data_IF_864525631381
#
_entry.id   IF_864525631381
#
_cell.length_a   1.000
_cell.length_b   1.000
_cell.length_c   1.000
_cell.angle_alpha   90.00
_cell.angle_beta   90.00
_cell.angle_gamma   90.00
#
_symmetry.space_group_name_H-M   'P 1'
#
loop_
_entity.id
_entity.type
_entity.pdbx_description
1 polymer ?
#
# COMPACT_ATOMS: atom_id res chain seq x y z
N UNK A 1 4.38 -15.87 -21.64
CA UNK A 1 3.80 -14.78 -21.35
C UNK A 1 4.76 -13.72 -20.60
N UNK A 2 5.29 -12.75 -21.24
CA UNK A 2 6.29 -11.80 -20.21
C UNK A 2 5.98 -10.75 -20.63
N UNK A 3 5.13 -9.94 -19.90
CA UNK A 3 4.66 -8.44 -20.31
C UNK A 3 5.68 -7.68 -19.85
N UNK A 4 5.99 -7.12 -21.25
CA UNK A 4 6.65 -5.66 -22.09
C UNK A 4 6.18 -4.45 -21.24
N UNK A 5 6.89 -3.90 -20.26
CA UNK A 5 6.79 -3.17 -20.03
C UNK A 5 7.01 -1.65 -20.99
N UNK A 6 5.88 -0.77 -21.40
CA UNK A 6 6.02 0.39 -21.87
C UNK A 6 6.05 1.38 -21.54
N UNK A 7 7.33 1.85 -20.66
CA UNK A 7 7.90 2.93 -20.32
C UNK A 7 8.24 3.47 -21.38
N UNK A 8 6.98 4.69 -21.78
CA UNK A 8 7.73 5.75 -22.62
C UNK A 8 8.34 6.70 -21.83
N UNK A 9 9.57 6.73 -22.29
CA UNK A 9 10.48 7.70 -22.13
C UNK A 9 10.83 8.99 -22.43
N UNK A 10 9.80 9.80 -21.60
CA UNK A 10 8.86 11.26 -21.97
C UNK A 10 10.26 12.16 -21.49
N UNK A 11 11.77 11.94 -21.57
CA UNK A 11 12.97 13.37 -21.30
C UNK A 11 13.44 13.25 -22.68
N UNK A 12 12.51 14.03 -23.86
CA UNK A 12 13.18 14.65 -25.04
C UNK A 12 14.35 15.55 -24.52
N UNK A 13 15.38 15.05 -23.91
CA UNK A 13 16.88 15.61 -23.87
C UNK A 13 17.75 14.58 -25.03
N UNK A 14 18.26 14.66 -26.14
CA UNK A 14 19.39 14.35 -26.74
C UNK A 14 20.40 15.01 -25.90
N UNK A 15 21.45 14.52 -25.67
CA UNK A 15 22.52 15.27 -25.07
C UNK A 15 23.91 14.86 -26.12
N UNK A 16 24.34 15.63 -26.64
CA UNK A 16 25.47 15.66 -27.56
C UNK A 16 26.58 15.76 -26.65
N UNK A 17 27.69 14.72 -27.03
CA UNK A 17 28.86 14.79 -26.11
C UNK A 17 29.49 15.23 -27.25
N UNK A 18 30.36 16.61 -27.88
CA UNK A 18 31.10 16.61 -28.57
C UNK A 18 32.46 16.05 -28.32
N UNK A 19 32.65 15.05 -29.29
CA UNK A 19 33.80 14.23 -29.50
C UNK A 19 34.99 15.02 -29.96
N UNK A 20 36.04 15.15 -29.67
CA UNK A 20 36.74 16.04 -30.40
C UNK A 20 38.80 16.15 -29.41
N UNK A 21 38.90 14.85 -29.61
CA UNK A 21 40.67 14.34 -29.53
C UNK A 21 40.54 13.16 -28.94
N UNK A 22 41.38 12.24 -29.94
CA UNK A 22 42.15 10.82 -29.76
C UNK A 22 43.14 11.88 -29.46
N UNK A 23 44.30 10.32 -29.41
CA UNK A 23 43.97 8.96 -28.59
C UNK A 23 45.52 8.62 -27.41
N UNK A 24 45.48 8.15 -26.69
CA UNK A 24 46.43 7.22 -25.95
C UNK A 24 46.08 5.99 -25.07
N UNK A 25 46.72 5.08 -25.48
CA UNK A 25 46.81 3.69 -24.31
C UNK A 25 45.10 3.11 -23.81
N UNK A 26 44.82 1.56 -24.46
CA UNK A 26 45.17 0.75 -24.26
C UNK A 26 44.41 0.04 -22.94
N UNK A 27 43.59 -1.07 -23.78
CA UNK A 27 42.73 -2.11 -22.10
C UNK A 27 41.81 -3.07 -22.50
N UNK A 28 41.83 -3.82 -23.82
CA UNK A 28 40.51 -4.72 -24.11
C UNK A 28 40.23 -5.67 -23.01
N UNK A 29 38.51 -5.66 -22.41
CA UNK A 29 37.82 -7.00 -23.10
C UNK A 29 36.96 -7.11 -22.73
N UNK A 30 35.56 -6.96 -23.06
CA UNK A 30 34.52 -7.25 -22.91
C UNK A 30 33.44 -7.80 -24.00
N UNK A 31 32.88 -9.43 -24.33
CA UNK A 31 32.23 -9.60 -25.24
C UNK A 31 31.11 -9.07 -26.16
N UNK A 32 31.84 -9.36 -27.52
CA UNK A 32 31.43 -9.55 -28.79
C UNK A 32 30.34 -10.12 -28.71
N UNK A 33 28.83 -9.42 -28.62
CA UNK A 33 27.51 -9.57 -28.54
C UNK A 33 27.19 -9.24 -30.52
N UNK A 34 27.92 -10.01 -31.39
CA UNK A 34 27.42 -10.00 -32.82
C UNK A 34 25.91 -9.83 -33.18
N UNK A 35 25.27 -9.30 -32.71
CA UNK A 35 23.68 -8.67 -33.30
C UNK A 35 24.06 -8.84 -35.39
N UNK A 36 23.51 -9.97 -35.82
CA UNK A 36 24.05 -10.45 -37.02
C UNK A 36 22.31 -9.44 -37.72
N UNK A 37 22.68 -8.09 -38.02
CA UNK A 37 21.17 -7.36 -38.72
C UNK A 37 20.89 -8.41 -39.81
N UNK A 38 19.42 -8.76 -39.95
CA UNK A 38 19.49 -9.30 -41.65
C UNK A 38 19.47 -8.14 -42.49
N UNK A 39 20.67 -9.07 -43.29
CA UNK A 39 20.59 -7.97 -44.92
C UNK A 39 18.99 -7.72 -45.41
N UNK A 40 18.27 -6.85 -45.72
CA UNK A 40 17.53 -6.17 -46.38
C UNK A 40 17.85 -5.80 -47.61
N UNK A 41 17.66 -6.81 -48.28
CA UNK A 41 17.76 -6.64 -49.96
C UNK A 41 16.95 -5.32 -50.56
N UNK A 42 17.77 -4.82 -51.18
CA UNK A 42 17.49 -3.46 -51.84
C UNK A 42 16.42 -2.28 -51.46
N UNK A 43 17.72 -1.70 -50.75
CA UNK A 43 17.63 0.11 -50.93
C UNK A 43 18.74 0.75 -51.42
N UNK A 44 18.97 0.89 -52.67
CA UNK A 44 19.87 1.35 -53.59
C UNK A 44 20.77 2.52 -52.62
N UNK A 45 21.63 2.53 -52.74
CA UNK A 45 22.95 3.46 -52.49
C UNK A 45 21.67 4.75 -53.28
N UNK A 46 21.15 5.92 -52.30
CA UNK A 46 21.25 6.89 -52.04
C UNK A 46 20.25 7.87 -51.18
N UNK A 47 21.11 9.22 -51.15
CA UNK A 47 20.79 9.74 -49.52
C UNK A 47 21.18 9.64 -48.54
N UNK A 48 22.57 9.60 -48.11
CA UNK A 48 22.78 10.55 -47.09
C UNK A 48 22.42 12.22 -46.64
N UNK A 49 21.17 12.20 -46.33
CA UNK A 49 20.23 13.27 -46.03
C UNK A 49 21.05 14.28 -45.06
N UNK A 50 22.39 15.11 -46.09
CA UNK A 50 22.64 16.13 -45.45
C UNK A 50 20.86 17.00 -45.36
N UNK A 51 20.25 16.94 -44.42
CA UNK A 51 19.72 17.90 -43.68
C UNK A 51 20.58 19.25 -43.93
N UNK A 52 20.04 20.16 -44.48
CA UNK A 52 20.96 21.58 -44.42
C UNK A 52 20.52 21.82 -42.98
N UNK A 53 21.45 22.96 -42.75
CA UNK A 53 21.28 23.72 -41.40
C UNK A 53 20.39 24.48 -41.49
N UNK A 54 19.70 24.84 -42.26
CA UNK A 54 18.79 25.71 -42.52
C UNK A 54 17.55 24.97 -42.45
N UNK A 55 16.77 23.53 -42.68
CA UNK A 55 16.36 22.44 -42.52
C UNK A 55 16.41 22.17 -40.63
N UNK A 56 16.96 22.20 -40.52
CA UNK A 56 17.35 21.52 -38.90
C UNK A 56 16.85 23.27 -38.22
N UNK A 57 17.44 24.03 -38.53
CA UNK A 57 16.56 24.93 -37.95
C UNK A 57 15.33 25.54 -38.13
N UNK A 58 15.18 25.59 -39.10
CA UNK A 58 12.98 25.30 -39.30
C UNK A 58 12.66 24.57 -38.78
N UNK A 59 12.82 23.20 -38.53
CA UNK A 59 12.46 22.12 -38.04
C UNK A 59 12.04 22.53 -36.35
N UNK A 60 13.60 23.14 -35.67
CA UNK A 60 13.43 23.76 -34.86
C UNK A 60 12.56 24.78 -34.52
N UNK A 61 12.39 25.80 -35.73
CA UNK A 61 11.94 26.65 -34.77
C UNK A 61 10.35 26.43 -35.01
N UNK A 62 9.81 25.44 -35.63
CA UNK A 62 8.61 24.94 -35.90
C UNK A 62 8.26 24.22 -34.46
N UNK A 63 9.23 23.23 -34.06
CA UNK A 63 8.75 22.71 -32.29
C UNK A 63 8.69 23.87 -31.41
N UNK A 64 9.60 25.12 -31.38
CA UNK A 64 9.62 25.80 -30.64
C UNK A 64 7.92 26.12 -30.48
N UNK A 65 7.74 26.85 -31.67
CA UNK A 65 6.57 27.34 -32.02
C UNK A 65 5.40 26.34 -31.79
N UNK A 66 5.11 25.44 -31.71
CA UNK A 66 4.27 24.03 -31.41
C UNK A 66 4.35 24.03 -29.57
N UNK A 67 5.00 24.22 -29.05
CA UNK A 67 5.81 24.00 -27.69
C UNK A 67 4.73 25.65 -26.81
N UNK A 68 5.44 26.73 -27.38
CA UNK A 68 4.96 27.46 -27.03
C UNK A 68 3.53 27.89 -27.04
N UNK A 69 2.82 26.94 -28.68
CA UNK A 69 1.33 27.44 -28.30
C UNK A 69 0.68 26.31 -27.21
N UNK A 70 0.98 24.86 -27.03
CA UNK A 70 0.90 23.85 -26.21
C UNK A 70 1.12 24.63 -24.73
N UNK A 71 2.20 25.46 -24.50
CA UNK A 71 2.32 25.90 -23.46
C UNK A 71 0.88 26.89 -23.01
N UNK A 72 1.12 27.30 -23.86
CA UNK A 72 -0.14 28.53 -24.44
C UNK A 72 -1.95 28.23 -23.73
N UNK A 73 -1.83 27.25 -24.26
CA UNK A 73 -3.33 26.58 -24.42
C UNK A 73 -2.97 25.67 -22.74
N UNK A 74 -1.98 25.26 -22.63
CA UNK A 74 -2.02 24.56 -20.86
C UNK A 74 -2.04 25.68 -19.69
N UNK A 75 -1.53 26.66 -20.30
CA UNK A 75 -2.17 27.68 -19.26
C UNK A 75 -3.15 28.17 -19.49
N UNK A 76 -4.20 28.06 -20.13
CA UNK A 76 -5.49 28.56 -20.39
C UNK A 76 -6.27 27.35 -19.60
N UNK A 77 -6.13 26.69 -19.78
CA UNK A 77 -6.60 25.42 -19.12
C UNK A 77 -6.43 25.34 -17.68
N UNK A 78 -5.27 25.64 -17.44
CA UNK A 78 -4.60 26.07 -15.63
C UNK A 78 -5.38 27.24 -14.96
N UNK A 79 -5.63 28.21 -15.85
CA UNK A 79 -6.23 29.27 -15.11
C UNK A 79 -7.77 29.25 -14.77
N UNK A 80 -8.43 27.95 -15.79
CA UNK A 80 -9.94 27.89 -15.80
C UNK A 80 -9.54 27.31 -14.57
N UNK A 81 -9.10 26.30 -14.65
CA UNK A 81 -8.43 25.50 -13.29
C UNK A 81 -8.54 25.99 -11.90
N UNK A 82 -8.36 26.90 -11.74
CA UNK A 82 -7.99 27.63 -10.58
C UNK A 82 -9.07 28.58 -10.30
N UNK A 83 -9.68 28.83 -11.27
CA UNK A 83 -11.36 29.98 -11.34
C UNK A 83 -12.55 28.70 -11.04
N UNK A 84 -12.32 27.60 -11.35
CA UNK A 84 -13.22 26.56 -10.79
C UNK A 84 -12.76 26.07 -8.99
N UNK A 85 -11.93 26.40 -8.84
CA UNK A 85 -11.21 25.54 -7.53
C UNK A 85 -11.81 27.10 -6.54
N UNK A 86 -11.30 27.79 -7.12
CA UNK A 86 -12.23 29.18 -6.23
C UNK A 86 -13.58 29.12 -6.32
N UNK A 87 -14.29 28.78 -7.15
CA UNK A 87 -15.49 28.46 -7.18
C UNK A 87 -16.10 27.18 -5.91
N UNK A 88 -14.97 26.45 -5.93
CA UNK A 88 -15.53 25.08 -4.72
C UNK A 88 -15.90 24.04 -6.15
N UNK A 89 -15.92 24.07 -7.13
CA UNK A 89 -16.38 23.08 -8.32
C UNK A 89 -15.27 22.00 -8.07
N UNK A 90 -14.39 21.20 -7.28
CA UNK A 90 -13.52 20.00 -7.21
C UNK A 90 -13.30 19.11 -8.37
N UNK A 91 -14.61 18.47 -8.31
CA UNK A 91 -14.10 17.59 -9.75
C UNK A 91 -13.97 18.32 -10.73
N UNK A 92 -14.34 19.29 -11.46
CA UNK A 92 -14.31 19.79 -13.09
C UNK A 92 -12.90 20.64 -12.57
N UNK A 93 -12.53 21.32 -11.37
CA UNK A 93 -10.93 21.51 -11.41
C UNK A 93 -10.31 20.48 -11.37
N UNK A 94 -10.45 19.32 -10.81
CA UNK A 94 -9.44 18.18 -11.13
C UNK A 94 -9.37 17.84 -12.38
N UNK A 95 -10.58 17.74 -13.03
CA UNK A 95 -10.34 17.46 -14.43
C UNK A 95 -9.54 18.49 -15.38
N UNK A 96 -9.33 19.88 -15.17
CA UNK A 96 -9.33 20.97 -16.12
C UNK A 96 -7.24 20.65 -15.21
N UNK A 97 -7.21 20.38 -13.68
CA UNK A 97 -5.81 20.19 -13.77
C UNK A 97 -5.06 18.86 -14.26
N UNK A 98 -5.64 17.93 -14.44
CA UNK A 98 -5.52 17.21 -15.44
C UNK A 98 -5.12 17.41 -17.22
N UNK A 99 -6.04 18.30 -17.60
CA UNK A 99 -6.18 18.28 -19.49
C UNK A 99 -4.97 19.12 -19.28
N UNK A 100 -4.49 20.08 -18.19
CA UNK A 100 -3.29 21.24 -18.52
C UNK A 100 -2.03 20.09 -18.29
N UNK A 101 -1.69 19.43 -17.33
CA UNK A 101 -0.87 18.61 -17.42
C UNK A 101 -0.61 17.47 -18.46
N UNK A 102 -1.72 17.24 -19.12
CA UNK A 102 -1.79 15.99 -20.14
C UNK A 102 -1.03 17.49 -21.41
N UNK A 103 -1.50 18.73 -21.67
CA UNK A 103 -1.19 19.22 -22.71
C UNK A 103 0.34 19.63 -22.48
N UNK A 104 0.66 19.98 -21.61
CA UNK A 104 2.22 20.21 -20.71
C UNK A 104 2.62 19.60 -19.55
N UNK A 105 3.11 18.74 -19.64
CA UNK A 105 3.43 17.99 -18.30
C UNK A 105 4.74 18.50 -17.82
N UNK A 106 5.37 19.45 -18.67
CA UNK A 106 6.45 20.28 -17.32
C UNK A 106 6.65 21.16 -16.52
N UNK A 107 5.41 21.57 -16.36
CA UNK A 107 4.93 22.27 -15.02
C UNK A 107 4.44 21.44 -13.68
N UNK A 108 5.13 22.30 -12.89
CA UNK A 108 4.56 21.24 -11.85
C UNK A 108 3.11 21.95 -11.58
N UNK A 109 2.47 23.00 -11.41
CA UNK A 109 1.37 23.24 -10.93
C UNK A 109 0.07 22.69 -11.04
N UNK A 110 -0.17 22.58 -12.39
CA UNK A 110 -1.35 21.48 -12.38
C UNK A 110 -1.44 20.02 -11.72
N UNK A 111 -0.09 19.28 -11.65
CA UNK A 111 -0.07 18.30 -10.84
C UNK A 111 -0.20 18.67 -9.61
N UNK A 112 0.03 19.64 -8.73
CA UNK A 112 -0.26 20.25 -7.56
C UNK A 112 -1.28 20.37 -7.29
N UNK A 113 -2.27 21.07 -8.22
CA UNK A 113 -3.54 21.86 -8.19
C UNK A 113 -4.07 20.08 -7.63
N UNK A 114 -4.13 18.96 -8.70
CA UNK A 114 -4.79 17.78 -8.47
C UNK A 114 -4.53 16.91 -6.76
N UNK A 115 -3.38 17.48 -6.41
CA UNK A 115 -3.15 17.39 -5.00
C UNK A 115 -4.05 17.94 -3.99
N UNK A 116 -4.02 19.38 -4.51
CA UNK A 116 -5.00 20.49 -3.84
C UNK A 116 -6.47 20.00 -3.74
N UNK A 117 -7.13 19.52 -4.86
CA UNK A 117 -8.22 18.97 -5.16
C UNK A 117 -8.59 17.94 -4.32
N UNK A 118 -7.48 16.87 -4.65
CA UNK A 118 -7.89 15.32 -3.68
C UNK A 118 -7.97 15.18 -2.22
N UNK A 119 -6.87 16.35 -1.27
CA UNK A 119 -6.31 16.54 0.13
C UNK A 119 -7.23 18.00 0.06
N UNK A 120 -8.10 18.21 -0.40
CA UNK A 120 -8.49 19.45 -0.32
C UNK A 120 -7.86 20.84 0.77
N UNK A 121 -6.47 20.82 0.15
CA UNK A 121 -5.62 21.93 0.45
C UNK A 121 -5.42 21.19 1.96
N UNK A 122 -4.83 19.80 1.78
CA UNK A 122 -3.86 19.25 2.99
C UNK A 122 -4.84 19.19 4.43
N UNK A 123 -6.57 19.17 4.38
CA UNK A 123 -7.42 19.11 5.37
C UNK A 123 -7.62 17.64 5.33
N UNK A 124 -7.68 17.03 4.50
CA UNK A 124 -8.45 15.62 4.27
C UNK A 124 -7.12 14.34 3.86
N UNK A 125 -6.76 13.61 4.35
CA UNK A 125 -5.55 12.84 3.78
C UNK A 125 -6.08 11.30 3.44
N UNK A 126 -7.34 11.33 3.36
CA UNK A 126 -8.03 9.98 2.94
C UNK A 126 -7.93 9.61 1.41
N UNK A 127 -7.53 10.56 0.44
CA UNK A 127 -7.44 10.28 -1.26
C UNK A 127 -5.74 10.78 -1.09
N UNK A 128 -4.82 11.08 -0.18
CA UNK A 128 -3.50 11.05 -0.72
C UNK A 128 -2.52 9.98 -1.27
N UNK A 129 -2.91 9.12 -1.06
CA UNK A 129 -2.38 7.61 -1.96
C UNK A 129 -2.58 7.63 -3.74
N UNK A 130 -4.28 8.10 -3.53
CA UNK A 130 -4.75 8.04 -4.88
C UNK A 130 -3.76 9.06 -5.66
N UNK A 131 -3.06 10.44 -4.97
CA UNK A 131 -2.53 11.59 -5.40
C UNK A 131 -1.08 11.12 -5.74
N UNK A 132 -0.84 10.29 -5.46
CA UNK A 132 1.03 10.03 -5.09
C UNK A 132 1.55 10.39 -6.23
N UNK A 133 1.58 9.67 -7.35
CA UNK A 133 1.65 9.97 -8.64
C UNK A 133 2.30 11.57 -9.30
N UNK A 134 0.94 12.35 -9.29
CA UNK A 134 0.50 13.49 -8.94
C UNK A 134 1.46 14.40 -8.36
N UNK A 135 1.66 14.43 -7.08
CA UNK A 135 2.58 14.78 -5.89
C UNK A 135 4.29 14.49 -6.50
N UNK A 136 4.78 13.37 -6.74
CA UNK A 136 5.97 12.98 -7.06
C UNK A 136 6.09 13.99 -8.32
N UNK A 137 5.28 13.89 -9.05
CA UNK A 137 5.29 14.78 -10.50
C UNK A 137 5.58 15.66 -10.21
N UNK A 138 4.81 16.61 -9.25
CA UNK A 138 5.29 17.94 -9.07
C UNK A 138 6.19 18.39 -8.50
N UNK A 139 6.73 17.67 -7.14
CA UNK A 139 7.50 18.12 -6.37
C UNK A 139 9.28 17.63 -7.06
N UNK A 140 9.09 17.08 -8.16
CA UNK A 140 10.46 16.90 -8.90
C UNK A 140 10.40 17.93 -9.91
N UNK A 141 9.65 18.48 -10.34
CA UNK A 141 9.47 19.44 -11.24
C UNK A 141 9.47 21.10 -10.70
N UNK A 142 9.38 21.33 -9.56
CA UNK A 142 9.25 22.58 -8.66
C UNK A 142 10.54 22.55 -8.61
N UNK A 143 11.18 24.09 -8.45
CA UNK A 143 11.96 24.79 -8.24
C UNK A 143 12.17 24.96 -6.21
N UNK A 144 13.39 25.02 -6.09
CA UNK A 144 13.46 25.36 -3.93
C UNK A 144 12.97 25.97 -3.76
N UNK A 145 12.84 27.82 -4.68
CA UNK A 145 12.11 28.96 -4.37
C UNK A 145 10.69 28.85 -4.16
N UNK A 146 10.09 28.25 -5.30
CA UNK A 146 8.50 27.49 -4.98
C UNK A 146 8.37 26.18 -4.14
N UNK A 147 9.03 25.77 -3.86
CA UNK A 147 8.80 24.81 -2.40
C UNK A 147 9.02 24.92 -1.37
N UNK A 148 9.81 26.37 -0.81
CA UNK A 148 10.34 27.49 0.25
C UNK A 148 8.58 27.96 0.45
N UNK A 149 8.23 28.82 -0.90
CA UNK A 149 6.50 29.46 -1.02
C UNK A 149 5.92 28.54 -0.42
N UNK A 150 5.57 27.02 -0.80
CA UNK A 150 4.82 26.04 -0.23
C UNK A 150 4.68 25.60 1.11
N UNK A 151 5.79 25.37 1.85
CA UNK A 151 6.27 25.56 2.56
C UNK A 151 6.20 26.26 4.00
N UNK A 152 6.23 27.62 3.49
CA UNK A 152 5.68 28.68 4.63
C UNK A 152 4.42 28.74 4.71
N UNK A 153 3.46 28.44 3.07
CA UNK A 153 2.03 28.70 3.44
C UNK A 153 1.53 26.99 4.05
N UNK A 154 1.93 26.06 4.21
CA UNK A 154 1.19 24.33 4.37
C UNK A 154 2.16 24.29 5.67
N UNK A 155 3.47 23.85 5.91
CA UNK A 155 3.86 23.43 6.37
C UNK A 155 3.48 24.13 8.03
N UNK A 156 3.22 25.03 8.77
CA UNK A 156 3.16 25.61 9.98
C UNK A 156 1.45 24.90 10.30
N UNK A 157 0.44 24.78 9.55
CA UNK A 157 -0.75 24.03 9.64
C UNK A 157 -0.61 22.70 10.00
N UNK A 158 0.41 21.97 8.55
CA UNK A 158 0.59 20.56 8.82
C UNK A 158 1.35 20.28 10.32
N UNK A 159 2.10 20.83 10.82
CA UNK A 159 3.19 20.56 11.94
C UNK A 159 2.19 20.46 13.04
N UNK A 160 0.96 21.91 13.22
CA UNK A 160 0.22 21.93 14.33
C UNK A 160 -0.72 20.47 14.07
N UNK A 161 -1.04 19.87 13.03
CA UNK A 161 -1.98 18.68 13.02
C UNK A 161 -0.89 17.27 12.41
N UNK A 162 0.02 17.16 12.86
CA UNK A 162 1.12 16.43 12.89
C UNK A 162 0.81 16.11 14.39
N UNK A 163 1.34 17.36 15.05
CA UNK A 163 1.51 17.22 16.53
C UNK A 163 -0.01 17.25 17.47
N UNK A 164 -1.34 17.28 16.64
CA UNK A 164 -2.39 16.95 17.47
C UNK A 164 -2.62 15.50 16.85
N UNK A 165 -2.58 15.07 15.95
CA UNK A 165 -2.53 13.53 15.61
C UNK A 165 -1.82 12.74 16.15
N UNK A 166 -0.32 13.17 16.72
CA UNK A 166 0.44 12.36 17.73
C UNK A 166 -0.31 12.46 19.24
N UNK A 167 -0.67 13.44 19.52
CA UNK A 167 -0.93 13.17 21.24
C UNK A 167 -2.17 12.54 20.97
N UNK A 168 -3.49 12.50 19.87
CA UNK A 168 -4.21 11.44 19.63
C UNK A 168 -4.08 10.24 20.10
N UNK A 169 -2.91 10.08 18.71
CA UNK A 169 -2.35 8.85 18.88
C UNK A 169 -1.81 7.91 20.11
N UNK A 170 -0.98 8.74 21.30
CA UNK A 170 -0.47 8.58 22.45
C UNK A 170 -1.98 8.32 23.05
N UNK A 171 -2.58 8.89 23.14
CA UNK A 171 -3.69 9.19 24.12
C UNK A 171 -4.59 7.73 23.82
N UNK A 172 -5.03 7.03 22.55
CA UNK A 172 -5.18 6.12 22.43
C UNK A 172 -4.86 5.13 22.84
N UNK A 173 -3.37 5.18 22.96
CA UNK A 173 -2.44 3.74 22.47
C UNK A 173 -2.35 3.88 24.21
N UNK A 174 -2.77 4.77 24.94
CA UNK A 174 -2.67 4.48 26.50
C UNK A 174 -4.24 3.99 26.68
N UNK A 175 -5.02 4.48 26.17
CA UNK A 175 -6.29 3.92 26.30
C UNK A 175 -6.57 2.07 26.21
N UNK A 176 -5.68 1.64 25.20
CA UNK A 176 -5.48 0.83 24.20
C UNK A 176 -4.97 -0.16 25.10
N UNK A 177 -4.12 -0.12 26.37
CA UNK A 177 -3.09 -0.40 26.86
C UNK A 177 -3.94 -0.88 27.91
N UNK A 178 -4.55 0.19 28.40
CA UNK A 178 -5.21 0.35 30.01
C UNK A 178 -6.40 -1.25 29.59
N UNK A 179 -7.20 -0.67 28.70
CA UNK A 179 -8.04 -1.55 28.80
C UNK A 179 -7.33 -3.10 28.20
N UNK A 180 -6.88 -3.47 27.72
CA UNK A 180 -5.74 -4.78 27.19
C UNK A 180 -5.21 -5.14 28.94
N UNK A 181 -5.20 -4.14 29.80
CA UNK A 181 -4.67 -4.85 31.14
C UNK A 181 -5.84 -5.36 32.04
N UNK A 182 -6.64 -4.58 32.00
CA UNK A 182 -8.03 -4.61 32.78
C UNK A 182 -8.69 -5.98 32.61
N UNK A 183 -8.63 -6.73 31.18
CA UNK A 183 -9.25 -7.33 30.90
C UNK A 183 -8.61 -8.86 31.02
N UNK A 184 -6.95 -8.85 31.44
CA UNK A 184 -6.14 -9.90 30.24
C UNK A 184 -6.49 -10.42 31.89
N UNK A 185 -6.42 -10.29 33.04
CA UNK A 185 -6.80 -11.02 34.55
C UNK A 185 -8.35 -12.04 33.89
N UNK A 186 -9.26 -11.35 33.60
CA UNK A 186 -10.76 -12.22 33.19
C UNK A 186 -10.42 -13.24 31.79
N UNK A 187 -9.51 -12.88 30.51
CA UNK A 187 -9.19 -13.39 29.68
C UNK A 187 -8.29 -14.51 29.79
N UNK A 188 -7.32 -14.58 30.82
CA UNK A 188 -6.61 -15.91 31.12
C UNK A 188 -7.43 -16.16 32.24
N UNK A 189 -8.16 -15.94 33.01
CA UNK A 189 -9.07 -17.09 33.88
C UNK A 189 -9.55 -18.29 33.08
N UNK A 190 -10.27 -17.33 32.18
CA UNK A 190 -11.42 -17.89 31.47
C UNK A 190 -10.54 -18.79 30.24
N UNK A 191 -9.70 -18.46 29.96
CA UNK A 191 -8.65 -19.84 29.38
C UNK A 191 -8.56 -20.57 30.05
N UNK A 192 -7.90 -20.91 31.20
CA UNK A 192 -7.87 -22.17 31.89
C UNK A 192 -8.83 -22.52 32.15
N UNK A 193 -10.02 -22.02 32.82
CA UNK A 193 -11.27 -22.57 33.19
C UNK A 193 -11.67 -23.79 32.06
N UNK A 194 -11.81 -23.28 30.72
CA UNK A 194 -12.02 -23.38 29.31
C UNK A 194 -10.67 -24.99 28.94
N UNK A 195 -9.89 -24.76 29.28
CA UNK A 195 -8.33 -25.38 29.11
C UNK A 195 -9.04 -26.76 30.31
N UNK A 196 -9.04 -26.91 31.40
CA UNK A 196 -9.11 -27.83 32.57
C UNK A 196 -10.43 -28.39 32.33
N UNK A 197 -11.86 -27.53 31.76
CA UNK A 197 -13.00 -28.48 31.21
C UNK A 197 -12.61 -29.36 29.91
N UNK A 198 -11.71 -28.83 29.14
CA UNK A 198 -11.73 -30.06 27.92
C UNK A 198 -10.74 -30.66 28.48
N UNK A 199 -9.75 -30.33 29.14
CA UNK A 199 -8.80 -32.25 29.82
C UNK A 199 -9.75 -32.82 30.53
N UNK A 200 -10.41 -32.65 31.03
CA UNK A 200 -11.34 -33.35 32.43
C UNK A 200 -12.60 -33.98 31.10
N UNK A 201 -13.29 -33.45 30.43
CA UNK A 201 -13.66 -34.19 29.15
C UNK A 201 -13.51 -34.68 28.14
N UNK A 202 -12.15 -34.39 28.02
CA UNK A 202 -11.65 -35.25 27.09
C UNK A 202 -10.92 -36.66 27.78
N UNK A 203 -10.47 -36.52 29.00
CA UNK A 203 -9.82 -37.63 29.76
C UNK A 203 -11.25 -38.70 30.19
N UNK A 204 -12.23 -37.95 30.79
CA UNK A 204 -13.60 -38.99 30.79
C UNK A 204 -13.80 -40.00 29.69
N UNK A 205 -14.42 -39.19 27.98
CA UNK A 205 -14.26 -39.60 26.79
C UNK A 205 -13.10 -40.36 26.52
N UNK A 206 -12.07 -40.20 26.70
CA UNK A 206 -11.04 -41.38 26.62
C UNK A 206 -11.04 -42.63 27.35
N UNK A 207 -11.55 -42.66 28.59
CA UNK A 207 -11.69 -43.79 29.39
C UNK A 207 -12.84 -44.35 29.12
N UNK A 208 -13.89 -44.04 28.65
CA UNK A 208 -15.38 -44.50 28.43
C UNK A 208 -14.88 -45.30 26.74
N UNK A 209 -14.51 -44.42 26.15
CA UNK A 209 -14.33 -44.89 24.43
C UNK A 209 -13.10 -46.30 24.54
N UNK A 210 -12.22 -46.40 25.56
CA UNK A 210 -11.47 -47.53 25.88
C UNK A 210 -11.84 -48.47 26.39
N UNK A 211 -12.82 -48.10 27.41
CA UNK A 211 -13.86 -49.52 28.07
C UNK A 211 -14.71 -49.71 26.99
N UNK A 212 -15.23 -48.88 26.05
CA UNK A 212 -16.26 -49.52 25.37
C UNK A 212 -15.66 -50.68 24.09
N UNK A 213 -14.29 -49.73 23.49
CA UNK A 213 -14.00 -50.92 22.89
C UNK A 213 -13.04 -52.26 23.55
N UNK A 214 -12.48 -51.78 24.67
CA UNK A 214 -11.93 -53.17 25.20
C UNK A 214 -13.38 -54.36 25.67
N UNK A 215 -14.79 -53.77 26.02
CA UNK A 215 -15.52 -54.98 26.16
C UNK A 215 -16.05 -55.69 24.56
N UNK A 216 -16.34 -54.66 23.59
CA UNK A 216 -16.64 -55.08 22.38
C UNK A 216 -15.78 -56.98 22.30
N UNK A 217 -14.99 -57.21 22.09
CA UNK A 217 -14.49 -58.57 21.55
C UNK A 217 -15.54 -59.19 22.38
N UNK A 218 -15.71 -59.47 23.59
CA UNK A 218 -16.43 -60.01 25.10
C UNK A 218 -18.17 -60.00 24.46
N UNK A 219 -18.36 -58.86 23.89
CA UNK A 219 -19.46 -58.98 23.69
C UNK A 219 -20.55 -60.74 22.78
N UNK A 220 -19.88 -61.24 22.42
CA UNK A 220 -20.50 -62.62 21.51
C UNK A 220 -19.67 -63.87 22.61
N UNK A 221 -18.81 -63.50 23.67
CA UNK A 221 -18.49 -64.69 24.58
C UNK A 221 -19.22 -65.48 25.37
N UNK A 222 -19.70 -64.03 25.96
CA UNK A 222 -20.81 -64.86 27.33
C UNK A 222 -22.31 -65.15 26.91
N UNK A 223 -23.13 -66.11 26.96
CA UNK A 223 -24.57 -65.85 26.06
C UNK A 223 -25.06 -65.33 26.85
N UNK A 224 -25.28 -64.51 27.64
CA UNK A 224 -26.28 -63.71 28.55
C UNK A 224 -25.78 -62.23 28.14
N UNK A 225 -27.07 -61.53 28.14
CA UNK A 225 -26.46 -59.80 27.94
C UNK A 225 -25.78 -59.20 29.01
N UNK A 226 -25.24 -59.82 29.85
CA UNK A 226 -24.33 -59.01 30.59
C UNK A 226 -23.10 -58.45 30.13
N UNK A 227 -22.68 -58.41 28.93
CA UNK A 227 -21.30 -57.74 28.49
C UNK A 227 -22.09 -57.00 27.29
N UNK A 228 -23.28 -57.08 26.77
CA UNK A 228 -23.74 -56.75 25.44
C UNK A 228 -24.48 -54.93 26.08
N UNK A 229 -24.80 -55.01 27.53
CA UNK A 229 -25.65 -54.40 28.15
C UNK A 229 -24.28 -52.52 28.35
N UNK A 230 -23.69 -53.14 29.31
CA UNK A 230 -22.36 -52.54 29.66
C UNK A 230 -21.80 -51.32 28.66
N UNK A 231 -21.22 -52.46 27.44
CA UNK A 231 -21.06 -52.08 26.17
C UNK A 231 -21.24 -50.84 25.62
N UNK A 232 -22.69 -51.06 25.76
CA UNK A 232 -23.93 -50.21 24.93
C UNK A 232 -23.79 -48.68 25.65
N UNK A 233 -23.89 -48.78 26.79
CA UNK A 233 -23.57 -47.67 27.73
C UNK A 233 -22.27 -47.28 27.78
N UNK A 234 -21.29 -47.60 27.60
CA UNK A 234 -20.13 -47.17 27.67
C UNK A 234 -20.41 -46.05 25.91
N UNK A 235 -20.33 -46.54 25.01
CA UNK A 235 -20.43 -46.42 23.78
C UNK A 235 -21.65 -44.71 23.65
N UNK A 236 -22.78 -45.24 24.22
CA UNK A 236 -23.73 -43.80 24.55
C UNK A 236 -22.97 -42.88 25.15
N UNK A 237 -22.57 -43.22 26.35
CA UNK A 237 -21.76 -42.50 27.28
C UNK A 237 -20.52 -41.70 26.53
N UNK A 238 -19.74 -42.23 26.04
CA UNK A 238 -18.34 -42.06 24.94
C UNK A 238 -19.16 -41.28 23.62
N UNK A 239 -20.68 -41.13 23.62
CA UNK A 239 -21.00 -40.01 22.51
C UNK A 239 -21.19 -39.14 23.02
N UNK A 240 -22.34 -39.02 23.95
CA UNK A 240 -22.87 -37.86 24.84
C UNK A 240 -21.03 -36.79 25.31
N UNK A 241 -19.87 -38.05 26.02
CA UNK A 241 -19.10 -36.76 26.20
C UNK A 241 -18.20 -36.64 25.26
N UNK A 242 -18.44 -37.21 23.97
CA UNK A 242 -17.57 -36.66 22.43
C UNK A 242 -18.43 -35.20 22.24
N UNK A 243 -19.48 -35.02 22.13
CA UNK A 243 -20.42 -33.98 21.99
C UNK A 243 -19.54 -32.60 22.64
N UNK A 244 -20.08 -33.01 24.22
CA UNK A 244 -19.39 -31.78 25.07
C UNK A 244 -17.88 -31.70 25.15
N UNK A 245 -17.03 -32.68 24.91
CA UNK A 245 -15.59 -32.37 24.48
C UNK A 245 -15.34 -31.53 23.11
N UNK A 246 -16.41 -31.44 21.88
CA UNK A 246 -16.35 -30.75 20.82
C UNK A 246 -17.17 -29.28 21.52
N UNK A 247 -17.98 -29.53 22.29
CA UNK A 247 -18.54 -27.98 22.81
C UNK A 247 -17.73 -27.23 23.60
N UNK A 248 -16.88 -27.68 24.31
CA UNK A 248 -15.52 -27.27 24.86
C UNK A 248 -14.47 -26.94 24.15
N UNK A 249 -13.96 -27.58 23.20
CA UNK A 249 -13.30 -27.65 22.30
C UNK A 249 -13.20 -25.90 21.80
N UNK A 250 -14.62 -25.80 21.01
CA UNK A 250 -15.17 -24.57 20.27
C UNK A 250 -14.91 -23.37 20.96
N UNK A 251 -15.48 -23.32 22.69
CA UNK A 251 -14.98 -22.48 23.82
C UNK A 251 -13.65 -22.17 23.90
N UNK A 252 -12.65 -23.29 24.11
CA UNK A 252 -11.68 -23.10 24.24
C UNK A 252 -10.77 -22.50 23.02
N UNK A 253 -10.82 -22.62 21.87
CA UNK A 253 -10.70 -22.16 20.55
C UNK A 253 -11.12 -20.58 21.02
N UNK A 254 -12.34 -20.39 20.95
CA UNK A 254 -12.82 -18.60 21.22
C UNK A 254 -12.03 -17.97 22.28
N UNK A 255 -11.73 -18.49 23.53
CA UNK A 255 -10.72 -17.83 24.97
C UNK A 255 -9.70 -18.13 24.29
N UNK A 256 -8.96 -18.94 23.59
CA UNK A 256 -7.51 -18.80 22.64
C UNK A 256 -7.16 -17.54 22.24
N UNK A 257 -8.56 -17.28 20.95
CA UNK A 257 -8.22 -16.62 20.09
C UNK A 257 -8.24 -14.80 20.69
N UNK A 258 -9.09 -15.06 22.27
CA UNK A 258 -9.71 -13.63 22.81
C UNK A 258 -7.87 -13.58 23.46
N UNK A 259 -7.15 -14.42 23.78
CA UNK A 259 -5.90 -14.22 24.76
C UNK A 259 -5.12 -13.83 23.91
N UNK A 260 -4.76 -14.57 22.08
CA UNK A 260 -4.28 -14.04 21.39
C UNK A 260 -4.35 -12.55 20.90
N UNK A 261 -5.65 -12.26 20.49
CA UNK A 261 -5.97 -10.35 20.69
C UNK A 261 -5.08 -9.84 21.70
N UNK A 262 -5.69 -9.85 22.61
CA UNK A 262 -5.23 -9.24 23.75
C UNK A 262 -3.73 -8.79 24.12
N UNK A 263 -3.05 -10.38 23.24
CA UNK A 263 -1.68 -10.37 23.56
C UNK A 263 -1.05 -9.43 22.47
N UNK A 264 -1.59 -8.67 21.46
CA UNK A 264 -1.14 -8.16 20.39
C UNK A 264 -1.61 -6.56 20.58
N UNK A 265 -0.94 -5.38 20.13
CA UNK A 265 -1.24 -4.23 20.27
C UNK A 265 -2.03 -3.87 19.05
N UNK A 266 -3.16 -3.50 19.09
CA UNK A 266 -3.94 -2.79 18.03
C UNK A 266 -4.97 -3.11 17.57
N UNK A 267 -5.46 -4.66 18.35
CA UNK A 267 -6.78 -5.11 18.16
C UNK A 267 -8.00 -4.64 18.71
N UNK A 268 -7.61 -3.67 19.27
CA UNK A 268 -9.20 -2.84 19.81
C UNK A 268 -8.90 -1.36 19.26
N UNK A 269 -10.60 -0.83 19.29
CA UNK A 269 -11.24 -0.06 18.40
C UNK A 269 -9.94 1.21 19.18
N UNK A 270 -9.68 1.33 19.92
CA UNK A 270 -8.94 2.60 20.34
C UNK A 270 -7.54 2.14 20.07
N UNK A 271 -6.63 1.08 19.39
CA UNK A 271 -5.73 0.91 19.15
C UNK A 271 -5.45 0.87 17.66
N UNK A 272 -6.61 0.67 17.00
CA UNK A 272 -7.30 0.85 15.75
C UNK A 272 -6.85 2.40 15.27
N UNK A 273 -7.75 2.91 16.47
CA UNK A 273 -7.65 4.47 16.11
C UNK A 273 -6.29 5.07 16.14
N UNK A 274 -5.41 4.29 17.49
CA UNK A 274 -4.27 4.96 17.40
C UNK A 274 -3.45 4.99 16.36
N UNK A 275 -3.08 3.71 15.45
CA UNK A 275 -2.38 3.56 14.83
C UNK A 275 -2.73 4.49 13.31
N UNK A 276 -4.18 4.59 13.49
CA UNK A 276 -4.60 5.84 12.06
C UNK A 276 -4.17 6.53 12.20
N UNK A 277 -3.69 7.49 13.56
CA UNK A 277 -3.03 8.65 13.54
C UNK A 277 -1.97 8.64 14.00
N UNK A 278 -1.30 7.82 13.95
CA UNK A 278 0.23 7.84 13.68
C UNK A 278 0.83 7.23 12.49
N UNK A 279 -0.55 6.79 11.43
CA UNK A 279 0.17 6.62 9.98
C UNK A 279 0.17 8.04 9.03
N UNK A 280 -1.53 8.43 9.71
CA UNK A 280 -1.74 10.27 9.56
C UNK A 280 -0.43 10.75 9.79
N UNK A 281 0.33 11.37 10.67
CA UNK A 281 1.12 11.86 11.80
C UNK A 281 2.52 11.50 10.95
N UNK A 282 2.72 10.46 10.18
CA UNK A 282 3.70 9.52 9.86
C UNK A 282 3.77 10.51 8.18
N UNK A 283 2.70 10.10 7.75
CA UNK A 283 2.41 10.80 6.28
C UNK A 283 2.46 12.38 6.38
N UNK A 284 2.00 13.11 7.17
CA UNK A 284 2.14 14.41 7.27
C UNK A 284 3.67 14.69 7.48
N UNK A 285 4.29 14.70 8.09
CA UNK A 285 5.91 14.37 8.45
C UNK A 285 6.85 14.32 7.58
N UNK A 286 6.38 13.04 6.42
CA UNK A 286 6.72 13.28 4.88
C UNK A 286 6.34 14.01 4.24
N UNK A 287 5.46 14.66 3.92
CA UNK A 287 4.92 16.07 2.99
C UNK A 287 5.70 17.13 3.63
N UNK A 288 6.14 17.67 5.17
CA UNK A 288 6.78 18.61 5.21
C UNK A 288 8.48 18.30 4.52
N UNK A 289 8.52 17.00 5.32
CA UNK A 289 10.23 16.53 4.89
C UNK A 289 10.18 17.01 3.56
N UNK A 290 9.36 16.37 2.73
CA UNK A 290 9.62 16.24 1.04
C UNK A 290 9.57 18.04 0.57
N UNK A 291 8.66 18.90 1.24
CA UNK A 291 8.49 20.54 1.25
C UNK A 291 9.81 21.31 1.57
N UNK A 292 10.52 20.74 2.77
CA UNK A 292 11.58 21.27 2.88
C UNK A 292 13.03 21.06 2.82
N UNK A 293 13.04 19.24 1.67
CA UNK A 293 14.41 18.71 1.45
C UNK A 293 14.97 20.40 0.71
N UNK A 294 15.80 20.31 0.76
CA UNK A 294 17.08 20.84 -0.43
C UNK A 294 17.50 20.79 -1.58
#
# INVERSE_FOLDING_TARGET
>A
MEERNLELDDDGKIRLKKSGASPDDEGADEDEIVIRVPDFPGLEEEEKENTSEEELLRRSSEREKQNAERKEKAEKLYLEAEDLYQKGELDAAGEKYLDSAAMYGADWRPWFGVVRVQTKDFTEFTGIYDCEQAYDKAFRRMKAEDKQALAEKYVPELSRKADECGKLSEEYNKQDVARRESERAGIVADFYKQMRLLIVFGVLFAAFLIAAISLAPFVRSVPNNSILIPCILCFVAALALFVAVCAFLKRFLTANHRRSQNLRAGTTDAGDKARQYAETEELIRSIIDDMTKE
#
